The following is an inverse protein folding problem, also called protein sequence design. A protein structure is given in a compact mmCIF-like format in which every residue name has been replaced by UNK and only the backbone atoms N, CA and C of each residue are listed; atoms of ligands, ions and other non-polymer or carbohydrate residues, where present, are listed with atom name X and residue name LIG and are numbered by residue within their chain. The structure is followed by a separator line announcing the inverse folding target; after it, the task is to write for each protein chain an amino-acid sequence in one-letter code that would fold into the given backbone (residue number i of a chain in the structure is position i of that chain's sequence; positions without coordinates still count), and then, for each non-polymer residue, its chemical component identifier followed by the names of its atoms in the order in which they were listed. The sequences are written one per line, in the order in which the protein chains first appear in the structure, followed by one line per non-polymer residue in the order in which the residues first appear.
data_IF_072244489698
#
_entry.id   IF_072244489698
#
_cell.length_a   1.000
_cell.length_b   1.000
_cell.length_c   1.000
_cell.angle_alpha   90.00
_cell.angle_beta   90.00
_cell.angle_gamma   90.00
#
_symmetry.space_group_name_H-M   'P 1'
#
loop_
_entity.id
_entity.type
_entity.pdbx_description
1 polymer ?
#
# COMPACT_ATOMS: atom_id res chain seq x y z
N UNK A 1 -18.83 -5.20 -6.30
CA UNK A 1 -19.32 -6.26 -5.17
C UNK A 1 -20.71 -6.88 -5.82
N UNK A 2 -21.47 -6.60 -6.75
CA UNK A 2 -22.76 -6.79 -6.62
C UNK A 2 -22.69 -7.67 -7.97
N UNK A 3 -21.69 -8.69 -8.50
CA UNK A 3 -21.75 -9.23 -9.22
C UNK A 3 -22.15 -10.76 -8.99
N UNK A 4 -21.96 -10.89 -7.81
CA UNK A 4 -22.96 -12.58 -7.11
C UNK A 4 -24.17 -12.26 -6.68
N UNK A 5 -24.65 -11.37 -6.91
CA UNK A 5 -26.35 -11.25 -6.63
C UNK A 5 -27.18 -12.77 -7.16
N UNK A 6 -27.27 -13.28 -7.47
CA UNK A 6 -27.55 -14.41 -8.31
C UNK A 6 -27.10 -15.61 -7.34
N UNK A 7 -25.53 -16.10 -7.19
CA UNK A 7 -24.96 -16.68 -5.89
C UNK A 7 -25.47 -16.59 -4.80
N UNK A 8 -25.73 -15.12 -4.43
CA UNK A 8 -26.05 -14.84 -3.00
C UNK A 8 -27.56 -15.22 -2.71
N UNK A 9 -28.65 -15.02 -3.55
CA UNK A 9 -29.56 -15.30 -3.58
C UNK A 9 -29.92 -16.98 -3.49
N UNK A 10 -29.31 -17.63 -4.32
CA UNK A 10 -29.34 -18.99 -4.63
C UNK A 10 -28.35 -19.72 -3.38
N UNK A 11 -28.00 -19.39 -2.34
CA UNK A 11 -27.22 -19.57 -0.75
C UNK A 11 -27.78 -18.97 0.12
N UNK A 12 -28.84 -17.71 -0.45
CA UNK A 12 -29.67 -17.27 0.85
C UNK A 12 -30.60 -18.38 0.76
N UNK A 13 -31.33 -18.51 -0.04
CA UNK A 13 -32.86 -19.35 -0.29
C UNK A 13 -32.50 -20.96 0.56
N UNK A 14 -31.16 -21.30 -0.08
CA UNK A 14 -30.61 -22.91 0.37
C UNK A 14 -30.47 -22.88 1.70
N UNK A 15 -29.58 -21.99 2.68
CA UNK A 15 -28.30 -22.19 3.60
C UNK A 15 -28.74 -21.19 4.11
N UNK A 16 -29.96 -19.92 4.14
CA UNK A 16 -29.88 -18.70 4.76
C UNK A 16 -30.04 -19.15 6.25
N UNK A 17 -30.68 -19.85 6.96
CA UNK A 17 -30.45 -20.40 8.43
C UNK A 17 -29.19 -20.62 9.12
N UNK A 18 -28.32 -21.23 8.50
CA UNK A 18 -27.25 -21.62 9.01
C UNK A 18 -25.89 -20.35 8.51
N UNK A 19 -26.14 -19.99 7.15
CA UNK A 19 -25.00 -18.84 7.25
C UNK A 19 -25.20 -17.66 7.84
N UNK A 20 -26.59 -17.39 8.86
CA UNK A 20 -27.07 -15.96 9.52
C UNK A 20 -27.17 -16.43 10.68
N UNK A 21 -27.07 -17.87 11.46
CA UNK A 21 -26.74 -18.35 12.78
C UNK A 21 -25.38 -18.07 12.45
N UNK A 22 -24.39 -18.53 11.65
CA UNK A 22 -22.68 -18.18 11.81
C UNK A 22 -22.35 -17.03 11.70
N UNK A 23 -23.11 -15.99 10.75
CA UNK A 23 -22.73 -14.51 11.29
C UNK A 23 -22.82 -14.00 11.99
N UNK A 24 -24.17 -13.77 12.85
CA UNK A 24 -24.63 -13.92 13.45
C UNK A 24 -24.28 -13.30 15.21
N UNK A 25 -24.76 -14.81 15.31
CA UNK A 25 -24.14 -15.75 16.35
C UNK A 25 -22.94 -15.74 16.68
N UNK A 26 -21.77 -16.63 15.66
CA UNK A 26 -20.51 -16.80 15.78
C UNK A 26 -19.64 -15.48 15.26
N UNK A 27 -20.20 -14.49 14.90
CA UNK A 27 -19.42 -13.28 14.25
C UNK A 27 -18.31 -13.86 12.65
N UNK A 28 -18.71 -14.85 12.34
CA UNK A 28 -18.05 -15.39 11.65
C UNK A 28 -18.31 -15.30 10.02
N UNK A 29 -17.62 -14.02 9.41
CA UNK A 29 -18.14 -13.63 7.83
C UNK A 29 -16.94 -14.29 7.11
N UNK A 30 -17.72 -14.72 5.61
CA UNK A 30 -16.67 -15.06 4.77
C UNK A 30 -16.92 -14.02 3.38
N UNK A 31 -15.55 -13.45 2.90
CA UNK A 31 -16.50 -12.36 2.18
C UNK A 31 -15.10 -12.21 1.00
N UNK A 32 -15.32 -12.05 -0.50
CA UNK A 32 -14.11 -12.28 -1.88
C UNK A 32 -14.75 -11.78 -2.30
N UNK A 33 -13.80 -10.82 -3.24
CA UNK A 33 -13.69 -9.35 -4.06
C UNK A 33 -13.17 -10.15 -5.32
N UNK A 34 -14.19 -10.01 -6.49
CA UNK A 34 -13.88 -10.86 -7.46
C UNK A 34 -12.85 -9.76 -8.10
N UNK A 35 -12.06 -9.10 -7.95
CA UNK A 35 -10.84 -7.88 -8.87
C UNK A 35 -9.69 -9.21 -9.36
N UNK A 36 -10.27 -8.73 -10.51
CA UNK A 36 -9.35 -9.70 -11.80
C UNK A 36 -7.18 -8.76 -11.60
N UNK A 37 -7.49 -7.55 -11.29
CA UNK A 37 -6.32 -6.89 -11.08
C UNK A 37 -5.66 -7.00 -9.12
N UNK A 38 -6.46 -7.69 -7.90
CA UNK A 38 -6.16 -8.19 -7.00
C UNK A 38 -5.70 -9.77 -7.11
N UNK A 39 -6.70 -10.12 -7.75
CA UNK A 39 -6.20 -11.93 -8.07
C UNK A 39 -4.61 -11.88 -9.26
N UNK A 40 -4.29 -10.94 -9.98
CA UNK A 40 -3.06 -10.68 -10.38
C UNK A 40 -2.22 -10.63 -9.83
N UNK A 41 -1.86 -9.32 -8.99
CA UNK A 41 -1.02 -9.50 -7.81
C UNK A 41 -0.60 -10.80 -7.11
N UNK A 42 -1.60 -11.03 -6.83
CA UNK A 42 -1.49 -12.54 -5.68
C UNK A 42 -0.83 -13.53 -6.92
N UNK A 43 -1.26 -13.51 -7.91
CA UNK A 43 0.10 -14.74 -8.95
C UNK A 43 1.45 -14.08 -8.91
N UNK A 44 1.51 -12.26 -9.32
CA UNK A 44 2.94 -12.44 -9.23
C UNK A 44 3.79 -12.13 -7.88
N UNK A 45 3.09 -11.99 -6.86
CA UNK A 45 3.85 -12.42 -5.29
C UNK A 45 4.07 -13.96 -5.03
N UNK A 46 3.39 -14.30 -5.75
CA UNK A 46 3.41 -15.99 -5.57
C UNK A 46 2.41 -16.82 -4.36
N UNK A 47 2.77 -17.91 -4.39
CA UNK A 47 1.79 -18.67 -3.44
C UNK A 47 2.16 -18.38 -1.89
N UNK A 48 3.49 -18.33 -1.94
CA UNK A 48 4.11 -18.16 -0.45
C UNK A 48 3.99 -16.62 0.30
N UNK A 49 3.91 -16.08 0.02
CA UNK A 49 3.68 -14.47 0.49
C UNK A 49 2.45 -14.35 0.34
N UNK A 50 1.24 -15.09 -0.94
CA UNK A 50 -0.19 -14.92 -0.92
C UNK A 50 -0.94 -15.60 0.22
N UNK A 51 -0.21 -17.03 0.92
CA UNK A 51 -0.75 -17.87 1.78
C UNK A 51 -0.44 -17.00 3.12
N UNK A 52 1.04 -16.20 3.70
CA UNK A 52 0.96 -15.93 4.47
C UNK A 52 0.23 -14.16 5.03
N UNK A 53 -0.14 -13.55 3.82
CA UNK A 53 -1.28 -12.22 3.81
C UNK A 53 -2.54 -13.06 4.37
N UNK A 54 -2.99 -14.20 3.79
CA UNK A 54 -3.86 -14.90 3.72
C UNK A 54 -4.63 -16.02 5.32
N UNK A 55 -3.52 -15.89 5.71
CA UNK A 55 -3.42 -16.41 7.14
C UNK A 55 -3.37 -15.34 7.96
N UNK A 56 -2.71 -14.00 8.06
CA UNK A 56 -2.94 -12.93 8.75
C UNK A 56 -4.42 -12.54 8.90
N UNK A 57 -5.34 -12.60 7.71
CA UNK A 57 -6.75 -12.43 7.71
C UNK A 57 -7.47 -13.53 8.28
N UNK A 58 -6.98 -14.87 8.20
CA UNK A 58 -7.88 -15.60 8.51
C UNK A 58 -8.01 -15.34 9.89
N UNK A 59 -6.49 -15.16 10.79
CA UNK A 59 -6.35 -15.33 12.07
C UNK A 59 -7.37 -13.79 12.86
N UNK A 60 -7.25 -13.25 11.78
CA UNK A 60 -8.27 -11.71 12.48
C UNK A 60 -9.72 -11.94 12.35
N UNK A 61 -10.38 -12.83 11.25
CA UNK A 61 -11.91 -12.79 10.84
C UNK A 61 -12.40 -13.99 11.26
N UNK A 62 -11.45 -15.10 11.80
CA UNK A 62 -12.38 -16.60 12.19
C UNK A 62 -11.61 -17.05 13.29
N UNK A 63 -10.64 -16.37 14.13
CA UNK A 63 -10.46 -16.57 14.98
C UNK A 63 -10.19 -15.06 16.54
N UNK A 64 -9.78 -14.09 15.60
CA UNK A 64 -9.86 -12.36 16.78
C UNK A 64 -11.15 -11.68 16.88
N UNK A 65 -11.65 -11.90 15.68
CA UNK A 65 -13.22 -11.11 15.67
C UNK A 65 -14.30 -12.03 16.58
N UNK A 66 -14.20 -13.47 16.13
CA UNK A 66 -15.00 -14.26 16.97
C UNK A 66 -14.91 -14.06 18.67
N UNK A 67 -13.52 -14.40 19.09
CA UNK A 67 -13.11 -14.15 20.75
C UNK A 67 -13.68 -13.40 20.80
N UNK A 68 -12.89 -12.09 20.23
CA UNK A 68 -13.57 -10.93 21.35
C UNK A 68 -15.31 -10.44 21.17
N UNK A 69 -15.43 -10.78 20.03
CA UNK A 69 -17.37 -11.09 20.18
C UNK A 69 -17.87 -11.72 21.26
N UNK A 70 -17.46 -12.65 21.48
CA UNK A 70 -17.65 -13.50 22.72
C UNK A 70 -17.32 -13.37 23.93
N UNK A 71 -16.11 -12.88 24.16
CA UNK A 71 -15.77 -12.10 25.72
C UNK A 71 -16.67 -10.82 25.33
N UNK A 72 -16.69 -10.42 24.49
CA UNK A 72 -17.17 -8.80 24.71
C UNK A 72 -18.95 -8.91 25.08
N UNK A 73 -19.47 -10.22 24.71
CA UNK A 73 -20.97 -10.36 25.11
C UNK A 73 -21.40 -9.94 26.80
N UNK A 74 -20.13 -10.38 28.05
CA UNK A 74 -20.68 -9.70 29.41
C UNK A 74 -20.34 -8.44 29.62
N UNK A 75 -19.83 -8.05 28.16
CA UNK A 75 -19.50 -5.84 29.03
C UNK A 75 -20.84 -5.58 29.19
N UNK A 76 -21.03 -4.71 30.12
CA UNK A 76 -22.01 -3.50 30.21
C UNK A 76 -21.59 -2.52 30.18
N UNK A 77 -20.14 -2.02 29.88
CA UNK A 77 -19.43 -0.89 29.41
C UNK A 77 -18.97 -0.90 27.90
N UNK A 78 -18.99 0.39 27.14
CA UNK A 78 -18.08 0.21 25.72
C UNK A 78 -16.54 0.17 25.95
N UNK A 79 -15.91 -0.64 25.33
CA UNK A 79 -14.37 -0.52 25.76
C UNK A 79 -13.60 -0.22 24.63
N UNK A 80 -12.75 0.79 24.35
CA UNK A 80 -11.67 1.45 23.86
C UNK A 80 -11.96 2.60 23.49
N UNK A 81 -11.04 3.54 22.62
CA UNK A 81 -10.95 4.71 22.29
C UNK A 81 -11.84 4.76 21.33
N UNK A 82 -12.90 6.32 21.67
CA UNK A 82 -13.85 6.17 20.84
C UNK A 82 -15.05 5.76 20.35
N UNK A 83 -15.26 4.10 21.35
CA UNK A 83 -16.18 3.62 21.25
C UNK A 83 -17.21 3.52 21.54
N UNK A 84 -18.69 4.01 21.25
CA UNK A 84 -19.94 4.44 21.96
C UNK A 84 -20.82 3.16 21.94
N UNK A 85 -20.22 1.97 21.53
CA UNK A 85 -21.47 0.83 21.00
C UNK A 85 -20.94 -0.18 21.78
N UNK A 86 -21.55 -1.25 22.83
CA UNK A 86 -21.44 -2.28 23.20
C UNK A 86 -21.03 -3.37 21.91
N UNK A 87 -19.72 -4.44 22.40
CA UNK A 87 -19.58 -5.48 21.45
C UNK A 87 -20.13 -6.29 20.98
N UNK A 88 -21.37 -6.72 22.12
CA UNK A 88 -22.45 -7.53 21.68
C UNK A 88 -23.18 -7.19 20.78
N UNK A 89 -23.10 -6.07 20.45
CA UNK A 89 -24.47 -4.97 19.51
C UNK A 89 -23.33 -4.52 18.19
N UNK A 90 -22.40 -5.26 18.59
CA UNK A 90 -21.45 -4.78 16.94
C UNK A 90 -21.69 -5.97 15.90
N UNK A 91 -21.60 -5.77 14.80
CA UNK A 91 -21.74 -7.12 13.43
C UNK A 91 -19.92 -7.48 13.55
N UNK A 92 -19.51 -8.58 12.73
CA UNK A 92 -18.06 -8.98 12.54
C UNK A 92 -17.63 -7.93 12.09
N UNK A 93 -17.54 -6.95 11.17
CA UNK A 93 -17.32 -5.84 10.35
C UNK A 93 -16.84 -4.75 11.62
N UNK A 94 -17.85 -4.12 12.35
CA UNK A 94 -17.41 -3.20 13.70
C UNK A 94 -16.15 -4.00 14.96
N UNK A 95 -16.33 -4.86 14.66
CA UNK A 95 -15.27 -5.87 15.87
C UNK A 95 -14.00 -5.63 15.17
N UNK A 96 -13.97 -5.68 13.91
CA UNK A 96 -12.92 -5.87 13.00
C UNK A 96 -12.26 -4.51 13.08
N UNK A 97 -13.51 -3.30 12.83
CA UNK A 97 -12.44 -2.25 12.77
C UNK A 97 -12.15 -1.45 13.83
N UNK A 98 -12.88 -1.45 14.72
CA UNK A 98 -12.54 -0.94 16.33
C UNK A 98 -11.16 -1.69 17.04
N UNK A 99 -11.55 -2.97 16.79
CA UNK A 99 -10.34 -4.23 17.79
C UNK A 99 -9.18 -4.52 16.76
N UNK A 100 -9.55 -5.50 16.33
CA UNK A 100 -8.68 -6.30 14.84
C UNK A 100 -7.74 -5.64 14.30
N UNK A 101 -8.26 -4.71 14.06
CA UNK A 101 -7.65 -3.64 12.78
C UNK A 101 -6.33 -2.72 13.30
N UNK A 102 -6.44 -2.84 14.79
CA UNK A 102 -5.38 -2.04 15.58
C UNK A 102 -3.79 -2.63 15.65
N UNK A 103 -4.73 -4.22 15.96
CA UNK A 103 -3.79 -5.11 16.28
C UNK A 103 -2.82 -5.40 15.19
N UNK A 104 -3.21 -5.59 13.74
CA UNK A 104 -2.94 -4.87 12.72
C UNK A 104 -1.62 -3.94 12.27
N UNK A 105 -2.31 -3.00 13.06
CA UNK A 105 -1.50 -1.51 12.90
C UNK A 105 -0.25 -1.55 13.92
N UNK A 106 -0.28 -2.32 14.62
CA UNK A 106 1.11 -3.04 15.61
C UNK A 106 1.64 -3.69 15.11
N UNK A 107 1.35 -4.32 14.54
CA UNK A 107 1.84 -5.65 13.60
C UNK A 107 3.13 -5.25 12.50
N UNK A 108 2.16 -4.05 11.75
CA UNK A 108 3.12 -3.09 11.01
C UNK A 108 3.80 -2.39 10.90
N UNK A 109 3.62 -1.49 12.31
CA UNK A 109 4.50 -0.60 13.15
C UNK A 109 5.83 -1.43 13.49
N UNK A 110 5.65 -2.81 14.12
CA UNK A 110 6.81 -3.13 14.77
C UNK A 110 7.53 -3.94 13.55
N UNK A 111 7.47 -4.16 12.57
CA UNK A 111 7.51 -5.33 11.27
C UNK A 111 8.65 -3.72 10.65
N UNK A 112 8.25 -2.82 10.41
CA UNK A 112 8.72 -1.54 10.22
C UNK A 112 9.83 -1.42 11.09
N UNK A 113 10.10 -1.36 12.37
CA UNK A 113 11.03 -1.04 13.38
C UNK A 113 11.89 -2.51 13.11
N UNK A 114 11.61 -3.61 13.32
CA UNK A 114 12.38 -4.41 12.43
C UNK A 114 13.14 -4.95 11.24
N UNK A 115 12.47 -4.02 9.94
CA UNK A 115 13.25 -3.56 9.22
C UNK A 115 14.63 -2.77 9.17
N UNK A 116 14.16 -2.26 9.82
CA UNK A 116 15.44 -0.90 10.36
C UNK A 116 16.41 -1.57 10.88
N UNK A 117 16.42 -2.47 12.08
CA UNK A 117 17.25 -2.96 12.86
C UNK A 117 18.16 -4.05 11.37
N UNK A 118 17.60 -4.90 10.61
CA UNK A 118 17.93 -5.51 9.76
C UNK A 118 18.58 -5.05 8.77
N UNK A 119 18.78 -3.72 8.46
CA UNK A 119 19.00 -2.89 7.37
C UNK A 119 20.15 -2.15 8.17
N UNK A 120 20.23 -1.91 9.47
CA UNK A 120 20.94 -1.14 10.04
C UNK A 120 22.87 -1.40 9.41
N UNK A 121 23.33 -2.22 9.44
CA UNK A 121 24.24 -2.87 8.63
C UNK A 121 24.50 -1.60 7.03
N UNK A 122 23.29 -1.92 6.20
CA UNK A 122 23.63 -1.38 4.73
C UNK A 122 23.44 -0.06 5.45
N UNK A 123 22.48 0.88 5.82
CA UNK A 123 22.72 1.88 6.37
C UNK A 123 23.79 2.79 7.05
N UNK A 124 24.57 1.92 7.74
CA UNK A 124 26.09 2.17 8.05
C UNK A 124 27.10 2.39 7.37
N UNK A 125 27.06 1.24 6.41
CA UNK A 125 27.54 1.22 4.70
C UNK A 125 27.45 1.95 3.86
N UNK A 126 25.85 2.65 3.27
CA UNK A 126 25.67 3.49 2.83
C UNK A 126 26.34 5.07 3.37
N UNK A 127 26.21 5.36 4.31
CA UNK A 127 26.31 6.71 5.36
C UNK A 127 28.36 6.68 5.61
N UNK A 128 29.11 5.61 5.57
CA UNK A 128 30.46 5.76 5.20
C UNK A 128 30.82 5.92 4.13
N UNK A 129 30.17 5.57 2.81
CA UNK A 129 30.30 6.08 1.55
C UNK A 129 30.14 7.19 1.13
N UNK A 130 29.20 7.81 1.28
CA UNK A 130 28.09 9.19 1.48
C UNK A 130 29.68 9.85 1.93
N UNK A 131 29.86 9.81 3.13
CA UNK A 131 30.56 10.63 3.75
C UNK A 131 32.01 10.19 3.03
N UNK A 132 32.66 9.16 2.58
CA UNK A 132 33.58 9.15 1.89
C UNK A 132 33.88 9.82 0.22
N UNK A 133 32.75 10.24 -0.32
CA UNK A 133 32.43 10.95 -1.51
C UNK A 133 32.23 12.29 -1.01
N UNK A 134 31.34 12.90 0.53
CA UNK A 134 31.03 14.12 0.46
C UNK A 134 32.79 14.81 0.45
N UNK A 135 33.39 13.58 1.80
CA UNK A 135 34.97 14.86 2.31
C UNK A 135 36.03 14.19 1.94
N UNK A 136 36.25 12.97 1.32
CA UNK A 136 37.27 12.24 0.52
C UNK A 136 38.15 13.15 -0.35
N UNK A 137 39.41 13.34 -0.37
CA UNK A 137 39.66 13.44 -1.52
C UNK A 137 39.37 13.13 -2.92
N UNK A 138 38.89 13.87 -3.60
CA UNK A 138 38.75 13.52 -5.29
C UNK A 138 40.33 13.08 -5.73
N UNK A 139 40.34 11.90 -5.91
CA UNK A 139 41.21 11.61 -6.85
C UNK A 139 41.25 11.67 -8.05
N UNK A 140 41.29 12.91 -8.97
CA UNK A 140 41.53 13.45 -10.00
C UNK A 140 41.76 12.20 -10.81
N UNK A 141 40.30 11.78 -11.51
CA UNK A 141 40.82 10.75 -12.45
C UNK A 141 40.81 11.94 -13.46
N UNK A 142 42.58 11.50 -13.63
CA UNK A 142 43.33 12.11 -15.33
C UNK A 142 42.89 11.67 -16.47
N UNK A 143 41.52 10.66 -16.55
CA UNK A 143 41.47 9.81 -17.70
C UNK A 143 39.52 10.18 -18.53
N UNK A 144 39.52 11.52 -17.72
CA UNK A 144 37.88 12.12 -18.64
C UNK A 144 38.47 12.12 -20.22
N UNK A 145 39.56 11.59 -20.69
CA UNK A 145 39.41 11.71 -22.30
C UNK A 145 39.34 9.82 -22.91
N UNK A 146 38.80 9.32 -22.04
CA UNK A 146 38.65 7.99 -22.67
C UNK A 146 37.24 7.23 -22.10
N UNK A 147 36.38 8.18 -21.29
CA UNK A 147 35.10 7.20 -20.58
C UNK A 147 34.14 7.51 -21.56
N UNK A 148 33.64 5.68 -22.00
CA UNK A 148 33.11 5.10 -22.95
C UNK A 148 31.69 5.90 -22.83
N UNK A 149 31.04 5.83 -23.63
CA UNK A 149 29.48 6.36 -24.12
C UNK A 149 28.77 5.84 -22.69
N UNK A 150 28.54 5.01 -22.63
CA UNK A 150 27.84 4.13 -21.78
C UNK A 150 28.05 4.04 -20.35
N UNK A 151 29.47 4.92 -20.02
CA UNK A 151 29.55 5.39 -18.86
C UNK A 151 29.89 7.03 -18.34
N UNK A 152 29.03 7.66 -19.36
CA UNK A 152 28.71 8.98 -19.18
C UNK A 152 27.54 9.62 -18.29
N UNK A 153 27.60 10.19 -17.37
CA UNK A 153 26.90 10.33 -16.65
C UNK A 153 26.45 11.95 -16.25
N UNK A 154 25.33 12.42 -15.57
CA UNK A 154 25.53 13.98 -15.67
C UNK A 154 26.15 14.41 -14.35
N UNK A 155 27.06 15.39 -14.78
CA UNK A 155 28.26 16.14 -14.25
C UNK A 155 27.51 16.13 -12.53
N UNK A 156 28.32 16.28 -11.31
CA UNK A 156 28.38 16.18 -10.11
C UNK A 156 27.45 17.35 -8.99
N UNK A 157 28.64 18.75 -9.96
CA UNK A 157 27.93 19.44 -9.47
C UNK A 157 26.98 20.27 -10.17
N UNK A 158 26.16 19.61 -11.32
CA UNK A 158 24.62 20.31 -12.04
C UNK A 158 23.66 19.29 -10.98
N UNK A 159 24.37 18.06 -10.40
CA UNK A 159 23.24 17.31 -9.67
C UNK A 159 22.86 17.87 -8.06
N UNK A 160 24.35 18.00 -7.42
CA UNK A 160 24.18 18.71 -6.59
C UNK A 160 23.22 20.32 -6.37
N UNK A 161 23.94 21.20 -7.47
CA UNK A 161 22.71 22.66 -8.06
C UNK A 161 21.39 22.19 -8.02
N UNK A 162 20.63 20.79 -8.58
CA UNK A 162 19.48 20.75 -8.45
C UNK A 162 18.68 20.11 -7.07
N UNK A 163 19.30 19.24 -6.35
CA UNK A 163 19.05 18.97 -5.17
C UNK A 163 19.13 20.19 -4.19
N UNK A 164 19.82 21.43 -4.42
CA UNK A 164 19.92 22.63 -3.71
C UNK A 164 18.50 23.36 -3.63
N UNK A 165 18.76 23.59 -5.38
CA UNK A 165 17.01 23.81 -5.72
C UNK A 165 15.38 23.36 -5.18
N UNK A 166 15.79 21.54 -5.37
CA UNK A 166 14.57 21.10 -5.06
C UNK A 166 14.45 21.46 -3.56
N UNK A 167 15.64 21.66 -2.59
CA UNK A 167 15.40 21.35 -1.27
C UNK A 167 15.23 23.08 -0.86
N UNK A 168 14.82 24.23 -1.58
CA UNK A 168 14.69 25.21 -1.30
C UNK A 168 13.17 25.21 -1.66
N UNK A 169 12.68 25.05 -3.22
CA UNK A 169 11.68 24.76 -3.30
C UNK A 169 10.55 24.13 -2.38
N UNK A 170 10.97 22.73 -1.83
CA UNK A 170 10.48 22.23 -0.30
C UNK A 170 10.26 22.93 0.82
N UNK A 171 11.49 24.07 0.70
CA UNK A 171 11.53 24.88 2.06
C UNK A 171 10.14 25.61 1.82
N UNK A 172 10.24 26.47 0.80
CA UNK A 172 9.33 27.29 0.28
C UNK A 172 7.69 26.66 0.34
N UNK A 173 7.83 25.56 -0.11
CA UNK A 173 5.87 24.87 0.03
C UNK A 173 6.30 24.37 1.31
N UNK A 174 6.85 24.11 2.30
CA UNK A 174 6.42 23.63 3.86
C UNK A 174 6.38 25.29 4.18
N UNK A 175 6.84 26.86 4.66
CA UNK A 175 7.13 27.77 5.31
C UNK A 175 5.13 28.15 4.42
N UNK A 176 4.96 28.38 3.07
CA UNK A 176 3.56 28.71 2.72
C UNK A 176 2.32 28.21 2.88
N UNK A 177 2.97 27.30 2.39
CA UNK A 177 1.87 25.88 2.00
C UNK A 177 0.99 24.96 3.21
N UNK A 178 2.01 24.86 4.36
CA UNK A 178 1.84 23.76 5.59
C UNK A 178 2.32 24.61 6.99
N UNK A 179 3.01 24.82 7.36
CA UNK A 179 3.56 25.72 9.03
C UNK A 179 2.99 26.98 9.38
N UNK A 180 3.22 27.66 8.33
CA UNK A 180 3.88 29.56 8.18
C UNK A 180 4.64 29.60 8.59
N UNK A 181 5.14 28.46 9.65
CA UNK A 181 6.44 28.80 10.94
C UNK A 181 7.98 28.57 10.25
N UNK A 182 8.70 29.60 10.17
CA UNK A 182 9.66 29.37 9.60
C UNK A 182 10.97 27.84 10.14
N UNK A 183 10.68 27.73 11.54
CA UNK A 183 11.11 27.08 12.51
C UNK A 183 11.25 25.52 11.95
N UNK A 184 9.44 25.76 11.70
CA UNK A 184 8.93 24.34 12.09
C UNK A 184 9.11 24.11 10.13
N UNK A 185 8.78 24.75 9.42
CA UNK A 185 9.59 24.26 7.85
C UNK A 185 11.10 24.11 7.33
N UNK A 186 11.66 24.63 8.51
CA UNK A 186 13.44 24.52 8.18
C UNK A 186 13.53 23.03 9.31
N UNK A 187 12.62 22.57 10.66
CA UNK A 187 12.87 21.16 10.52
C UNK A 187 12.21 19.94 9.90
N UNK A 188 11.39 20.16 8.86
CA UNK A 188 10.72 19.64 7.89
C UNK A 188 11.45 19.21 6.83
N UNK A 189 12.25 20.95 6.80
CA UNK A 189 13.14 20.29 5.50
C UNK A 189 14.76 19.09 5.97
N UNK A 190 14.81 19.86 6.97
CA UNK A 190 15.99 18.98 7.30
C UNK A 190 15.74 17.75 7.87
N UNK A 191 14.42 16.97 8.32
CA UNK A 191 14.10 15.45 8.31
C UNK A 191 13.77 14.95 7.00
N UNK A 192 13.32 15.80 5.78
CA UNK A 192 13.37 15.31 4.56
C UNK A 192 14.55 15.02 3.64
N UNK A 193 15.86 16.28 4.20
CA UNK A 193 17.15 15.88 3.18
C UNK A 193 17.97 14.70 3.58
N UNK A 194 17.59 14.59 5.51
CA UNK A 194 18.70 13.30 5.68
C UNK A 194 17.57 12.29 5.50
N UNK A 195 16.76 12.04 5.69
CA UNK A 195 15.82 10.80 5.66
C UNK A 195 15.86 10.17 4.59
N UNK A 196 15.77 11.24 3.23
CA UNK A 196 15.74 10.88 1.48
C UNK A 196 16.58 10.75 1.46
N UNK A 197 18.07 11.33 1.70
CA UNK A 197 19.41 10.71 1.19
C UNK A 197 19.81 9.76 1.72
N UNK A 198 19.46 8.97 2.99
CA UNK A 198 19.73 7.74 3.54
C UNK A 198 18.72 6.60 3.11
N UNK A 199 17.43 7.06 3.17
CA UNK A 199 16.43 5.79 2.46
C UNK A 199 17.00 5.25 1.18
N UNK A 200 16.77 6.51 -0.01
CA UNK A 200 16.92 6.50 -1.17
C UNK A 200 18.83 5.64 -1.26
N UNK A 201 19.72 6.06 -0.50
CA UNK A 201 20.80 5.13 -1.15
C UNK A 201 21.21 3.49 -0.35
N UNK A 202 19.78 3.65 0.74
CA UNK A 202 19.59 1.76 1.31
C UNK A 202 18.38 1.27 -0.46
N UNK A 203 17.82 2.27 -0.44
CA UNK A 203 16.96 1.62 -1.52
C UNK A 203 17.44 1.47 -2.83
N UNK A 204 18.15 2.20 -3.11
CA UNK A 204 19.31 1.67 -4.68
C UNK A 204 19.72 0.49 -4.24
N UNK A 205 20.81 0.36 -3.54
CA UNK A 205 21.49 -1.11 -3.35
C UNK A 205 20.22 -2.01 -2.66
N UNK A 206 19.21 -2.12 -2.64
CA UNK A 206 18.41 -3.40 -1.91
C UNK A 206 18.17 -3.67 -3.28
N UNK A 207 17.77 -2.97 -4.06
CA UNK A 207 17.27 -3.02 -5.39
C UNK A 207 18.33 -3.76 -6.60
N UNK A 208 19.54 -3.18 -6.56
CA UNK A 208 20.93 -3.88 -7.01
C UNK A 208 21.09 -4.84 -7.11
N UNK A 209 20.72 -5.24 -5.50
CA UNK A 209 21.44 -6.73 -4.80
C UNK A 209 20.26 -7.78 -5.51
N UNK A 210 18.86 -7.30 -4.90
CA UNK A 210 17.79 -8.17 -4.24
C UNK A 210 16.50 -8.10 -5.37
N UNK A 211 16.95 -6.93 -6.38
CA UNK A 211 15.80 -6.18 -7.26
C UNK A 211 14.36 -6.15 -6.59
N UNK A 212 14.20 -5.72 -5.12
CA UNK A 212 12.96 -5.34 -4.46
C UNK A 212 13.21 -4.01 -3.95
N UNK A 213 12.10 -3.40 -4.05
CA UNK A 213 12.52 -2.23 -3.39
C UNK A 213 11.62 -1.84 -2.20
N UNK A 214 12.61 -1.95 -0.94
CA UNK A 214 11.22 -1.82 0.51
C UNK A 214 10.80 -0.27 0.82
N UNK A 215 9.98 0.20 -0.30
CA UNK A 215 9.44 1.37 -0.51
C UNK A 215 8.58 1.39 1.08
N UNK A 216 7.33 0.66 1.39
CA UNK A 216 6.38 0.48 2.26
C UNK A 216 7.34 0.63 3.93
N UNK A 217 8.33 -0.36 4.24
CA UNK A 217 8.72 -0.36 5.08
C UNK A 217 9.95 0.96 5.18
N UNK A 218 10.05 1.88 4.70
CA UNK A 218 10.59 2.78 4.73
C UNK A 218 10.00 4.03 5.09
N UNK A 219 8.98 4.39 4.17
CA UNK A 219 7.91 5.19 4.51
C UNK A 219 7.25 5.02 5.45
N UNK A 220 6.74 3.61 6.03
CA UNK A 220 6.19 4.05 7.62
C UNK A 220 7.52 4.23 8.70
N UNK A 221 8.95 4.25 8.68
CA UNK A 221 9.96 4.82 9.56
C UNK A 221 9.55 6.26 9.38
N UNK A 222 9.80 6.39 8.09
CA UNK A 222 9.97 7.96 7.73
C UNK A 222 8.68 9.24 8.66
N UNK A 223 7.42 8.08 8.52
CA UNK A 223 6.12 8.95 9.19
C UNK A 223 6.58 8.65 11.24
N UNK A 224 7.11 7.71 11.29
CA UNK A 224 7.04 7.28 12.91
C UNK A 224 8.20 8.56 13.23
N UNK A 225 9.67 8.67 12.39
CA UNK A 225 10.51 9.56 13.24
C UNK A 225 9.99 10.67 12.59
N UNK A 226 9.27 11.40 11.41
CA UNK A 226 9.33 12.36 11.29
C UNK A 226 7.91 13.16 12.49
N UNK A 227 6.78 12.18 13.08
CA UNK A 227 6.10 12.63 13.60
C UNK A 227 6.28 13.17 15.11
N UNK A 228 7.34 12.05 15.18
CA UNK A 228 8.00 12.21 16.60
C UNK A 228 8.83 13.46 16.61
N UNK A 229 9.84 13.48 15.93
CA UNK A 229 10.60 15.06 15.97
C UNK A 229 9.64 16.29 15.48
N UNK A 230 8.43 15.99 15.00
CA UNK A 230 7.32 17.43 14.96
C UNK A 230 6.92 17.86 15.75
N UNK A 231 6.54 16.41 16.84
CA UNK A 231 5.89 17.08 17.99
C UNK A 231 6.27 17.76 19.00
N UNK A 232 7.63 16.90 19.05
CA UNK A 232 8.98 17.91 19.75
C UNK A 232 9.33 19.36 19.29
N UNK A 233 8.96 19.84 18.43
CA UNK A 233 9.10 21.17 17.54
C UNK A 233 7.93 21.91 18.17
N UNK A 234 6.80 21.07 18.51
CA UNK A 234 5.25 21.59 18.72
C UNK A 234 4.51 21.94 17.82
N UNK A 235 4.75 20.51 16.76
CA UNK A 235 3.48 20.10 15.49
C UNK A 235 2.95 19.39 15.84
N UNK A 236 1.59 19.32 16.65
CA UNK A 236 0.72 18.41 16.92
C UNK A 236 -0.65 18.85 16.21
N UNK A 237 -1.19 17.53 16.70
CA UNK A 237 -3.06 18.18 16.10
C UNK A 237 -3.21 17.81 14.37
N UNK A 238 -4.15 18.59 13.78
CA UNK A 238 -3.95 18.23 12.43
C UNK A 238 -3.02 18.42 11.14
N UNK A 239 -2.59 19.71 11.66
CA UNK A 239 -1.75 20.20 11.29
C UNK A 239 -0.24 19.34 11.54
N UNK A 240 0.44 18.93 12.62
CA UNK A 240 1.26 17.68 12.66
C UNK A 240 1.26 17.09 11.47
N UNK A 241 -0.07 16.28 11.44
CA UNK A 241 -0.53 14.86 10.84
C UNK A 241 -0.21 15.38 9.34
N UNK A 242 -0.70 16.33 8.99
CA UNK A 242 -0.47 16.45 7.73
C UNK A 242 0.75 17.29 7.31
N UNK A 243 1.77 17.49 8.24
CA UNK A 243 3.03 17.72 8.15
C UNK A 243 3.95 16.70 7.74
N UNK A 244 3.21 15.81 8.59
CA UNK A 244 3.85 14.28 9.13
C UNK A 244 3.58 13.51 7.36
N UNK A 245 2.84 13.07 6.86
CA UNK A 245 1.97 12.63 5.81
C UNK A 245 3.15 13.27 4.58
N UNK A 246 3.12 14.38 4.42
CA UNK A 246 3.88 15.11 3.33
C UNK A 246 5.65 15.00 3.51
N UNK A 247 5.80 14.34 4.54
CA UNK A 247 7.11 14.33 4.43
C UNK A 247 7.48 12.77 4.26
N UNK A 248 6.74 12.36 4.45
CA UNK A 248 6.29 11.12 4.23
C UNK A 248 5.92 11.03 2.74
N UNK A 249 5.39 11.35 2.19
CA UNK A 249 5.01 11.11 0.76
C UNK A 249 6.41 11.78 0.00
N UNK A 250 6.95 13.29 0.31
CA UNK A 250 8.50 13.55 -0.84
C UNK A 250 9.34 12.01 -0.85
N UNK A 251 9.27 11.72 1.12
CA UNK A 251 10.68 10.48 1.15
C UNK A 251 10.11 9.10 0.42
N UNK A 252 8.77 8.95 0.13
CA UNK A 252 8.32 7.97 -0.11
C UNK A 252 8.75 8.10 -1.76
N UNK A 253 8.30 8.90 -2.74
CA UNK A 253 8.51 9.27 -3.75
C UNK A 253 9.87 9.40 -4.03
N UNK A 254 10.88 9.99 -3.28
CA UNK A 254 12.01 10.07 -3.89
C UNK A 254 12.67 8.26 -3.67
N UNK A 255 12.53 7.64 -2.64
CA UNK A 255 12.46 6.17 -2.72
C UNK A 255 11.98 5.41 -3.99
N UNK A 256 10.72 5.72 -4.42
CA UNK A 256 10.17 5.27 -5.31
C UNK A 256 10.92 5.54 -6.81
N UNK A 257 11.42 6.41 -6.79
CA UNK A 257 12.26 7.74 -8.25
C UNK A 257 13.26 6.55 -8.05
N UNK A 258 14.15 6.20 -7.00
CA UNK A 258 15.88 5.78 -6.64
C UNK A 258 15.84 4.33 -7.69
N UNK A 259 14.39 3.26 -6.90
CA UNK A 259 14.24 2.23 -7.40
C UNK A 259 13.87 2.17 -8.83
N UNK A 260 12.90 2.90 -9.30
CA UNK A 260 12.82 2.88 -10.60
C UNK A 260 13.90 3.13 -11.55
N UNK A 261 14.24 4.24 -11.06
CA UNK A 261 15.64 4.67 -11.86
C UNK A 261 16.81 3.48 -12.09
N UNK A 262 16.95 3.04 -11.22
CA UNK A 262 17.93 1.93 -10.89
C UNK A 262 17.92 0.60 -12.55
N UNK A 263 16.66 0.54 -12.04
CA UNK A 263 16.40 -0.63 -13.11
C UNK A 263 16.44 0.23 -14.36
N UNK A 264 15.91 0.76 -14.63
CA UNK A 264 15.49 1.71 -16.21
C UNK A 264 17.22 1.87 -16.56
N UNK A 265 17.85 2.46 -15.71
CA UNK A 265 19.65 2.18 -16.38
C UNK A 265 20.40 1.18 -16.74
N UNK A 266 20.08 0.42 -16.13
CA UNK A 266 20.02 -1.25 -16.06
C UNK A 266 19.60 -1.58 -17.12
N UNK A 267 18.10 -0.97 -17.79
CA UNK A 267 17.61 -1.84 -19.46
C UNK A 267 18.72 -0.92 -20.09
N UNK A 268 18.25 0.24 -19.98
CA UNK A 268 19.42 1.22 -20.96
C UNK A 268 21.00 0.81 -21.28
N UNK A 269 21.67 -0.01 -20.14
CA UNK A 269 22.53 -0.66 -19.86
C UNK A 269 23.01 -1.82 -21.28
N UNK A 270 21.70 -2.57 -20.88
CA UNK A 270 21.96 -3.53 -21.96
C UNK A 270 21.47 -3.47 -23.40
N UNK A 271 20.69 -2.36 -23.36
CA UNK A 271 20.10 -1.74 -24.86
C UNK A 271 21.34 -0.77 -25.22
N UNK A 272 22.77 -0.72 -24.49
CA UNK A 272 23.90 0.56 -25.21
C UNK A 272 23.65 1.78 -25.10
N UNK A 273 23.08 2.25 -24.22
CA UNK A 273 21.84 3.72 -24.34
C UNK A 273 23.14 4.52 -23.50
N UNK A 274 23.41 5.74 -23.91
CA UNK A 274 23.82 6.59 -22.92
C UNK A 274 22.98 7.79 -21.66
N UNK A 275 23.73 7.30 -20.15
CA UNK A 275 22.84 7.65 -19.06
C UNK A 275 22.77 8.67 -18.97
N UNK A 276 23.30 9.73 -19.11
CA UNK A 276 23.60 10.91 -19.47
C UNK A 276 22.33 11.41 -20.47
N UNK A 277 21.83 10.51 -21.19
CA UNK A 277 20.46 11.33 -21.80
C UNK A 277 18.91 10.43 -21.00
N UNK A 278 19.53 9.36 -20.50
CA UNK A 278 17.99 8.29 -19.79
C UNK A 278 17.80 9.50 -18.42
N UNK A 279 19.01 9.94 -18.46
CA UNK A 279 18.76 11.18 -16.59
C UNK A 279 17.99 11.97 -16.85
N UNK A 280 18.89 13.12 -18.17
CA UNK A 280 18.01 14.41 -18.72
C UNK A 280 16.64 13.96 -18.63
N UNK A 281 15.75 13.05 -19.71
CA UNK A 281 14.24 13.02 -19.85
C UNK A 281 13.52 12.30 -19.29
N UNK A 282 14.32 11.56 -18.05
CA UNK A 282 13.85 11.60 -16.80
C UNK A 282 12.95 12.55 -15.66
N UNK A 283 13.79 13.55 -15.83
CA UNK A 283 13.18 14.71 -15.22
C UNK A 283 11.97 15.68 -15.90
N UNK A 284 11.66 15.74 -17.32
CA UNK A 284 10.80 15.79 -18.03
C UNK A 284 9.40 15.08 -17.54
N UNK A 285 9.96 13.74 -18.06
CA UNK A 285 8.80 12.81 -17.97
C UNK A 285 8.14 12.36 -16.35
N UNK A 286 9.43 12.63 -15.37
CA UNK A 286 8.95 12.84 -13.99
C UNK A 286 7.70 14.25 -13.85
N UNK A 287 8.13 15.39 -14.52
CA UNK A 287 7.44 16.72 -14.23
C UNK A 287 5.91 16.32 -15.01
N UNK A 288 5.98 15.66 -16.03
CA UNK A 288 4.57 15.39 -16.89
C UNK A 288 3.67 14.47 -16.12
N UNK A 289 4.73 12.99 -15.53
CA UNK A 289 3.76 12.06 -14.97
C UNK A 289 3.01 12.91 -13.14
N UNK A 290 3.86 13.65 -12.78
CA UNK A 290 3.03 14.27 -11.52
C UNK A 290 2.30 15.40 -11.58
N UNK A 291 1.95 15.79 -13.44
CA UNK A 291 0.88 16.74 -13.13
C UNK A 291 -0.45 15.91 -13.47
N UNK A 292 0.31 14.27 -14.49
CA UNK A 292 -0.82 13.49 -14.85
C UNK A 292 -1.40 13.34 -13.45
N UNK A 293 -0.41 12.45 -12.65
CA UNK A 293 -1.09 12.32 -11.66
C UNK A 293 -2.34 12.94 -10.47
N UNK A 294 -1.26 14.33 -10.12
CA UNK A 294 -2.00 15.49 -9.50
C UNK A 294 -3.65 15.69 -10.28
N UNK A 295 -3.96 15.57 -11.47
CA UNK A 295 -4.87 16.02 -12.39
C UNK A 295 -5.94 14.38 -12.10
N UNK A 296 -5.15 13.21 -12.08
CA UNK A 296 -6.02 11.70 -11.79
C UNK A 296 -6.63 12.18 -10.19
N UNK A 297 -6.09 12.17 -9.47
CA UNK A 297 -6.26 12.73 -7.89
C UNK A 297 -7.51 13.37 -8.03
N UNK A 298 -7.54 14.53 -8.48
CA UNK A 298 -8.15 15.73 -8.36
C UNK A 298 -9.80 14.70 -9.05
N UNK A 299 -9.13 14.02 -10.12
CA UNK A 299 -11.04 13.89 -11.11
C UNK A 299 -11.42 12.74 -10.10
N UNK A 300 -10.61 11.81 -9.39
CA UNK A 300 -11.11 10.51 -8.61
C UNK A 300 -11.41 11.06 -7.58
N UNK A 301 -11.28 12.08 -6.45
CA UNK A 301 -11.65 12.91 -5.49
C UNK A 301 -13.05 13.53 -5.88
N UNK A 302 -13.31 14.23 -6.88
CA UNK A 302 -14.68 14.56 -7.39
C UNK A 302 -15.70 13.62 -7.93
N UNK A 303 -15.46 12.41 -8.48
CA UNK A 303 -15.87 11.87 -8.60
C UNK A 303 -16.34 10.74 -7.66
N UNK A 304 -15.46 9.94 -6.99
CA UNK A 304 -15.79 9.04 -5.81
C UNK A 304 -15.80 9.53 -4.05
N UNK A 305 -15.11 10.58 -4.15
CA UNK A 305 -14.20 11.26 -2.84
C UNK A 305 -13.66 10.48 -2.04
N UNK A 306 -13.00 11.12 -1.23
CA UNK A 306 -12.00 10.23 -0.13
C UNK A 306 -12.91 9.83 0.86
N UNK A 307 -13.57 10.32 1.23
CA UNK A 307 -14.20 10.37 3.07
C UNK A 307 -16.16 9.45 2.20
N UNK A 308 -16.50 9.03 3.44
CA UNK A 308 -17.96 8.38 3.16
C UNK A 308 -18.42 6.83 3.15
N UNK A 309 -19.46 6.56 2.41
CA UNK A 309 -19.44 5.18 2.60
C UNK A 309 -19.08 4.98 1.05
N UNK A 310 -19.28 5.97 0.23
CA UNK A 310 -18.82 5.33 -1.68
C UNK A 310 -17.49 5.69 -1.67
N UNK A 311 -16.85 6.27 -0.95
CA UNK A 311 -15.44 6.85 -0.91
C UNK A 311 -14.02 5.22 -1.40
N UNK A 312 -13.29 6.01 -2.13
CA UNK A 312 -12.52 5.20 -2.75
C UNK A 312 -11.21 4.51 -1.55
N UNK A 313 -11.38 2.85 -1.43
CA UNK A 313 -10.80 2.73 -0.49
C UNK A 313 -9.28 2.86 -0.73
N UNK A 314 -8.51 3.12 0.44
CA UNK A 314 -7.01 3.68 -0.01
C UNK A 314 -6.38 2.74 1.49
N UNK A 315 -6.06 1.60 1.54
CA UNK A 315 -5.73 0.82 2.15
C UNK A 315 -4.11 1.48 3.19
N UNK A 316 -3.52 1.71 1.97
CA UNK A 316 -2.03 2.08 2.26
C UNK A 316 -2.19 3.35 3.14
N UNK A 317 -3.00 4.69 2.65
CA UNK A 317 -3.30 5.91 3.01
C UNK A 317 -3.54 5.53 4.38
N UNK A 318 -4.69 5.10 4.28
CA UNK A 318 -5.65 4.71 6.23
C UNK A 318 -4.13 4.25 7.26
N UNK A 319 -3.82 3.16 6.88
CA UNK A 319 -2.76 2.65 7.49
C UNK A 319 -1.41 3.67 8.15
N UNK A 320 -1.49 4.50 7.23
CA UNK A 320 -0.09 4.94 7.22
C UNK A 320 -0.78 6.17 8.57
N UNK A 321 -2.20 7.00 8.20
CA UNK A 321 -2.62 7.67 8.94
C UNK A 321 -3.18 7.24 10.35
N UNK A 322 -3.62 5.79 10.11
CA UNK A 322 -3.55 5.21 11.48
C UNK A 322 -2.26 5.09 12.38
N UNK A 323 -1.26 5.17 11.97
CA UNK A 323 -0.49 4.90 12.73
C UNK A 323 0.43 6.32 13.30
N UNK A 324 0.32 7.25 12.62
CA UNK A 324 0.49 9.01 13.10
C UNK A 324 -0.39 9.41 13.73
N UNK A 325 -2.06 9.15 13.57
CA UNK A 325 -2.81 9.59 15.02
C UNK A 325 -2.99 9.52 16.18
N UNK A 326 -2.57 8.16 16.42
CA UNK A 326 -1.94 8.13 18.13
C UNK A 326 -0.81 8.70 18.33
N UNK A 327 0.42 9.14 17.43
CA UNK A 327 1.11 9.80 17.92
C UNK A 327 1.38 11.06 18.01
N UNK A 328 0.37 11.99 17.01
CA UNK A 328 -0.14 13.09 16.98
C UNK A 328 -1.06 13.80 17.74
N UNK A 329 -2.46 12.86 17.88
CA UNK A 329 -3.25 13.36 18.69
C UNK A 329 -3.23 13.32 20.11
N UNK A 330 -3.88 14.26 20.64
CA UNK A 330 -3.94 14.27 22.30
C UNK A 330 -5.40 12.98 22.85
N UNK A 331 -5.81 11.96 21.90
CA UNK A 331 -6.71 11.34 21.93
C UNK A 331 -5.81 9.97 22.55
N UNK A 332 -6.69 9.21 23.57
CA UNK A 332 -5.82 8.12 24.07
C UNK A 332 -5.70 6.72 22.77
N UNK A 333 -4.70 6.51 22.68
CA UNK A 333 -4.63 5.43 21.46
C UNK A 333 -4.78 3.73 22.45
N UNK A 334 -5.43 2.72 21.80
CA UNK A 334 -5.51 1.56 22.07
C UNK A 334 -3.97 0.79 22.06
N UNK A 335 -3.52 1.17 22.75
CA UNK A 335 -2.10 0.94 23.10
C UNK A 335 -1.71 -0.84 23.53
N UNK A 336 -2.71 -1.44 24.07
CA UNK A 336 -2.76 -2.53 24.30
C UNK A 336 -3.11 -3.23 22.89
N UNK A 337 -3.81 -3.11 21.91
CA UNK A 337 -3.94 -3.48 20.68
C UNK A 337 -2.78 -3.51 20.23
N UNK A 338 -2.34 -2.29 20.02
CA UNK A 338 -0.59 -2.17 19.36
C UNK A 338 0.26 -2.97 19.94
N UNK A 339 0.69 -3.05 21.22
CA UNK A 339 1.47 -4.28 21.51
C UNK A 339 1.19 -5.21 21.46
N UNK A 340 0.02 -5.80 21.56
CA UNK A 340 -0.25 -7.53 21.33
C UNK A 340 0.27 -7.44 19.56
N UNK A 341 -0.16 -6.65 18.48
CA UNK A 341 0.33 -6.62 17.16
C UNK A 341 1.91 -6.63 17.46
N UNK A 342 2.69 -5.90 18.02
CA UNK A 342 4.03 -5.85 17.73
C UNK A 342 4.53 -7.09 18.65
N UNK A 343 3.88 -7.83 19.63
CA UNK A 343 4.30 -9.13 20.32
C UNK A 343 4.06 -10.03 18.71
N UNK A 344 2.85 -10.00 18.06
CA UNK A 344 2.71 -11.00 17.12
C UNK A 344 3.64 -11.03 15.86
N UNK A 345 4.43 -9.72 15.79
CA UNK A 345 5.49 -9.72 14.65
C UNK A 345 6.96 -10.22 14.85
N UNK A 346 7.03 -9.70 16.62
CA UNK A 346 7.81 -10.38 16.91
C UNK A 346 8.01 -11.90 17.25
N UNK A 347 7.14 -12.48 17.68
CA UNK A 347 6.97 -13.95 17.57
C UNK A 347 6.91 -14.49 16.05
N UNK A 348 6.59 -13.88 14.51
CA UNK A 348 6.71 -14.18 13.41
C UNK A 348 8.10 -14.29 13.42
N UNK A 349 8.97 -13.10 13.48
CA UNK A 349 10.24 -13.18 13.25
C UNK A 349 11.07 -13.72 13.58
N UNK A 350 11.31 -14.47 15.16
CA UNK A 350 11.65 -15.36 15.44
C UNK A 350 11.74 -16.72 14.95
N UNK A 351 10.30 -16.88 14.40
CA UNK A 351 10.05 -18.12 13.74
C UNK A 351 10.15 -17.96 11.80
N UNK A 352 11.02 -16.77 11.29
CA UNK A 352 11.26 -16.33 10.26
C UNK A 352 9.89 -16.22 8.63
N UNK A 353 8.92 -16.08 9.90
CA UNK A 353 8.09 -15.64 8.71
C UNK A 353 7.72 -14.12 8.66
N UNK A 354 7.42 -13.36 7.48
CA UNK A 354 7.79 -12.27 7.36
C UNK A 354 6.27 -11.67 7.74
N UNK A 355 6.94 -10.31 8.98
CA UNK A 355 5.90 -9.91 9.78
C UNK A 355 5.31 -9.18 9.18
N UNK A 356 5.53 -7.96 7.86
CA UNK A 356 4.65 -7.34 7.58
C UNK A 356 3.92 -7.43 6.71
N UNK A 357 4.01 -8.79 6.13
CA UNK A 357 3.02 -9.14 5.25
C UNK A 357 1.53 -10.49 5.44
N UNK A 358 2.29 -10.64 7.13
CA UNK A 358 1.00 -11.45 7.94
C UNK A 358 0.43 -10.23 8.51
N UNK A 359 1.12 -9.03 9.23
CA UNK A 359 0.42 -7.75 9.43
C UNK A 359 -0.31 -7.04 8.94
N UNK A 360 -0.46 -7.02 7.16
CA UNK A 360 -0.96 -6.51 6.19
C UNK A 360 -2.04 -7.42 6.01
N UNK A 361 -2.47 -8.70 6.18
CA UNK A 361 -3.32 -9.33 5.79
C UNK A 361 -4.03 -9.71 7.51
N UNK A 362 -3.62 -9.20 8.40
CA UNK A 362 -4.53 -8.54 9.55
C UNK A 362 -5.25 -7.52 9.42
N UNK A 363 -4.47 -6.24 8.61
CA UNK A 363 -4.94 -5.06 8.76
C UNK A 363 -6.36 -4.85 7.39
N UNK A 364 -6.00 -5.19 6.54
CA UNK A 364 -6.62 -5.62 5.30
C UNK A 364 -8.22 -6.44 5.57
N UNK A 365 -8.99 -5.98 4.87
CA UNK A 365 -10.25 -6.73 4.71
C UNK A 365 -10.44 -8.07 4.22
N UNK A 366 -10.96 -9.20 4.88
CA UNK A 366 -10.74 -10.79 4.49
C UNK A 366 -10.94 -10.61 2.76
N UNK A 367 -11.83 -9.45 2.32
CA UNK A 367 -12.52 -9.66 0.62
C UNK A 367 -11.24 -8.99 0.10
N UNK A 368 -10.34 -8.54 0.28
CA UNK A 368 -9.19 -7.87 -0.38
C UNK A 368 -8.22 -8.78 -0.55
N UNK A 369 -7.86 -10.05 0.51
CA UNK A 369 -6.60 -10.74 0.77
C UNK A 369 -7.06 -12.25 -0.05
N UNK A 370 -8.49 -12.70 0.12
CA UNK A 370 -8.84 -14.02 -0.54
C UNK A 370 -8.83 -13.81 -1.85
N UNK A 371 -8.56 -13.05 -3.03
CA UNK A 371 -8.12 -13.30 -4.59
C UNK A 371 -6.77 -13.00 -4.65
N UNK A 372 -5.87 -12.49 -3.27
CA UNK A 372 -4.68 -12.78 -3.70
C UNK A 372 -3.89 -13.78 -3.25
N UNK A 373 -4.65 -14.60 -2.23
CA UNK A 373 -4.52 -15.99 -2.14
C UNK A 373 -5.03 -16.94 -3.49
N UNK A 374 -6.01 -16.49 -4.32
CA UNK A 374 -6.43 -17.31 -5.41
C UNK A 374 -5.39 -16.92 -6.42
N UNK A 375 -4.93 -15.85 -6.80
CA UNK A 375 -4.07 -15.68 -7.32
C UNK A 375 -2.90 -16.44 -7.07
N UNK A 376 -2.13 -16.78 -5.90
CA UNK A 376 -1.15 -17.51 -5.34
C UNK A 376 -0.68 -18.88 -5.33
N UNK A 377 -2.40 -19.49 -5.66
CA UNK A 377 -2.89 -20.63 -5.95
C UNK A 377 -2.43 -20.88 -7.49
N UNK A 378 -3.04 -20.33 -8.02
CA UNK A 378 -3.48 -19.81 -9.58
C UNK A 378 -1.32 -20.08 -10.18
N UNK A 379 -1.22 -19.42 -9.50
CA UNK A 379 0.77 -19.83 -9.94
C UNK A 379 1.50 -20.74 -9.56
N UNK A 380 0.94 -20.63 -8.36
CA UNK A 380 1.32 -22.37 -7.87
C UNK A 380 1.42 -23.61 -8.69
N UNK A 381 0.02 -23.65 -9.18
CA UNK A 381 -0.64 -24.63 -10.01
C UNK A 381 -0.40 -24.29 -11.38
N UNK A 382 0.03 -23.46 -11.91
CA UNK A 382 0.40 -23.03 -13.37
C UNK A 382 2.11 -23.06 -13.75
N UNK A 383 2.75 -23.42 -12.42
CA UNK A 383 4.39 -23.07 -12.36
C UNK A 383 4.62 -24.50 -12.12
N UNK A 384 4.03 -25.29 -11.77
CA UNK A 384 4.20 -26.63 -10.56
C UNK A 384 3.79 -28.26 -11.76
N UNK A 385 2.63 -27.68 -12.90
CA UNK A 385 2.37 -28.88 -13.60
C UNK A 385 3.33 -29.49 -14.51
N UNK A 386 4.70 -29.05 -14.78
CA UNK A 386 5.56 -30.06 -15.28
C UNK A 386 6.77 -30.64 -15.13
N UNK A 387 7.42 -31.42 -15.29
CA UNK A 387 8.65 -31.88 -14.99
C UNK A 387 9.87 -31.60 -15.28
N UNK A 388 9.88 -30.24 -16.26
CA UNK A 388 10.45 -29.56 -16.84
C UNK A 388 10.77 -28.11 -16.29
N UNK A 389 11.83 -28.22 -15.99
CA UNK A 389 11.67 -26.38 -14.97
C UNK A 389 11.83 -25.61 -16.08
N UNK A 390 12.50 -25.73 -17.22
CA UNK A 390 12.65 -24.48 -18.06
C UNK A 390 11.00 -24.33 -18.76
N UNK A 391 10.27 -25.76 -18.41
CA UNK A 391 8.65 -25.07 -19.26
C UNK A 391 7.84 -24.35 -17.88
N UNK A 392 8.33 -24.96 -17.12
CA UNK A 392 7.27 -23.80 -15.44
C UNK A 392 7.95 -22.39 -15.54
N UNK A 393 9.32 -22.35 -15.85
CA UNK A 393 9.71 -20.95 -15.97
C UNK A 393 9.03 -20.20 -16.89
N UNK A 394 8.94 -20.35 -18.38
CA UNK A 394 8.44 -20.09 -19.18
C UNK A 394 6.79 -19.90 -18.95
N UNK A 395 6.10 -20.75 -18.23
CA UNK A 395 4.85 -20.51 -17.93
C UNK A 395 4.06 -19.53 -17.04
N UNK A 396 5.22 -19.29 -15.80
CA UNK A 396 5.42 -18.38 -15.16
C UNK A 396 5.54 -17.00 -15.36
N UNK A 397 6.34 -16.95 -16.41
CA UNK A 397 6.89 -15.76 -16.88
C UNK A 397 5.71 -15.16 -17.79
N UNK A 398 4.95 -16.40 -18.80
CA UNK A 398 3.54 -16.09 -19.10
C UNK A 398 2.30 -15.82 -18.53
N UNK A 399 2.67 -16.37 -17.36
CA UNK A 399 1.74 -15.53 -16.60
C UNK A 399 1.59 -14.61 -15.66
N UNK A 400 2.97 -14.43 -15.40
CA UNK A 400 3.08 -12.80 -14.87
C UNK A 400 2.77 -11.69 -15.77
N UNK A 401 3.07 -12.15 -17.33
CA UNK A 401 3.00 -11.11 -18.50
C UNK A 401 1.27 -10.55 -18.21
N UNK A 402 0.50 -11.79 -18.14
CA UNK A 402 -1.06 -11.47 -18.35
C UNK A 402 -1.56 -11.02 -16.92
N UNK A 403 -0.76 -11.61 -15.70
CA UNK A 403 -0.99 -10.45 -14.52
C UNK A 403 -0.91 -8.96 -14.29
N UNK A 404 0.38 -8.97 -15.12
CA UNK A 404 0.60 -7.12 -15.17
C UNK A 404 -0.68 -6.83 -15.83
N UNK A 405 -0.85 -7.52 -17.21
CA UNK A 405 -1.92 -6.94 -18.24
C UNK A 405 -3.11 -6.36 -17.61
N UNK A 406 -3.46 -7.69 -16.32
CA UNK A 406 -4.65 -7.42 -15.39
C UNK A 406 -4.58 -6.11 -14.56
N UNK A 407 -3.59 -5.60 -13.71
CA UNK A 407 -3.20 -4.64 -12.95
C UNK A 407 -3.45 -3.33 -13.96
N UNK A 408 -2.80 -3.39 -14.97
CA UNK A 408 -2.39 -2.15 -15.64
C UNK A 408 -3.54 -1.67 -16.11
N UNK A 409 -4.71 -2.78 -16.71
CA UNK A 409 -5.88 -2.79 -17.63
C UNK A 409 -6.81 -2.35 -16.73
N UNK A 410 -6.78 -2.70 -15.49
CA UNK A 410 -7.57 -2.61 -14.15
C UNK A 410 -7.50 -0.61 -13.62
N UNK A 411 -6.23 -0.12 -13.46
CA UNK A 411 -6.30 0.69 -13.47
C UNK A 411 -6.18 2.04 -14.31
N UNK A 412 -5.82 1.71 -15.72
CA UNK A 412 -6.18 2.70 -16.86
C UNK A 412 -8.01 2.52 -16.93
N UNK A 413 -8.62 1.46 -16.62
CA UNK A 413 -9.73 1.51 -16.95
C UNK A 413 -10.71 1.79 -16.07
N UNK A 414 -10.11 1.81 -14.20
CA UNK A 414 -10.50 2.75 -13.49
C UNK A 414 -10.59 4.08 -13.36
N UNK A 415 -9.75 4.85 -13.98
CA UNK A 415 -9.58 6.17 -14.50
C UNK A 415 -10.42 6.77 -15.72
N UNK A 416 -10.51 6.04 -16.70
CA UNK A 416 -11.25 6.10 -17.91
C UNK A 416 -12.92 5.66 -17.37
N UNK A 417 -12.93 5.27 -16.51
CA UNK A 417 -14.52 4.74 -15.80
C UNK A 417 -14.72 6.02 -14.66
N UNK A 418 -13.82 6.75 -14.22
CA UNK A 418 -14.25 7.73 -12.84
C UNK A 418 -14.64 9.27 -14.00
N UNK A 419 -13.57 8.95 -15.48
CA UNK A 419 -13.45 10.31 -16.16
C UNK A 419 -15.23 10.52 -16.78
N UNK A 420 -15.68 8.99 -17.50
CA UNK A 420 -16.65 9.34 -17.79
C UNK A 420 -17.73 9.48 -16.68
N UNK A 421 -17.72 9.00 -15.72
CA UNK A 421 -18.55 9.52 -14.56
C UNK A 421 -18.64 10.52 -14.31
N UNK A 422 -17.56 11.33 -14.20
CA UNK A 422 -17.45 12.83 -14.25
C UNK A 422 -17.85 13.69 -15.19
N UNK A 423 -18.22 13.13 -16.20
CA UNK A 423 -18.62 13.80 -17.71
C UNK A 423 -20.42 13.28 -17.43
N UNK A 424 -20.47 12.71 -16.51
CA UNK A 424 -22.21 12.36 -16.32
C UNK A 424 -22.30 10.78 -17.41
N UNK A 425 -21.19 10.16 -17.97
CA UNK A 425 -21.80 8.88 -18.82
C UNK A 425 -21.47 7.98 -17.68
N UNK A 426 -23.04 7.23 -16.82
CA UNK A 426 -23.49 6.01 -16.22
C UNK A 426 -23.43 4.59 -17.15
N UNK A 427 -22.51 4.37 -17.48
CA UNK A 427 -22.45 3.19 -18.32
C UNK A 427 -22.89 1.64 -17.89
N UNK A 428 -22.35 2.01 -16.17
CA UNK A 428 -22.88 0.88 -15.00
C UNK A 428 -23.67 0.61 -14.36
N UNK A 429 -24.88 1.99 -14.81
CA UNK A 429 -26.32 2.21 -14.49
C UNK A 429 -26.91 0.86 -15.68
N UNK A 430 -26.40 1.00 -17.31
CA UNK A 430 -26.81 0.79 -18.32
C UNK A 430 -27.24 -0.97 -18.11
N UNK A 431 -25.71 -1.14 -17.96
CA UNK A 431 -25.89 -2.73 -17.54
C UNK A 431 -26.49 -3.39 -16.67
N UNK A 432 -27.05 -2.96 -15.48
CA UNK A 432 -27.94 -2.57 -14.59
C UNK A 432 -29.54 -2.72 -15.07
N UNK A 433 -29.68 -1.82 -15.33
CA UNK A 433 -31.28 -1.30 -15.97
C UNK A 433 -31.51 -2.93 -16.90
N UNK A 434 -30.69 -3.07 -18.14
CA UNK A 434 -30.58 -4.24 -18.60
C UNK A 434 -31.17 -5.40 -17.65
N UNK A 435 -30.13 -5.60 -16.58
CA UNK A 435 -30.58 -6.71 -16.44
C UNK A 435 -31.70 -6.84 -15.31
N UNK A 436 -32.17 -5.95 -15.06
CA UNK A 436 -33.02 -5.46 -13.96
C UNK A 436 -34.57 -5.94 -14.95
N UNK A 437 -34.27 -5.19 -16.41
CA UNK A 437 -35.41 -5.24 -17.60
C UNK A 437 -35.77 -7.08 -17.24
N UNK A 438 -34.32 -7.81 -17.82
CA UNK A 438 -34.54 -9.24 -17.83
C UNK A 438 -35.16 -9.78 -16.67
N UNK A 439 -34.78 -9.15 -15.62
CA UNK A 439 -35.67 -10.48 -14.10
C UNK A 439 -37.03 -9.74 -14.37
N UNK A 440 -37.33 -8.62 -14.30
CA UNK A 440 -38.64 -8.26 -14.49
C UNK A 440 -39.64 -9.10 -15.70
N UNK A 441 -39.28 -9.51 -16.69
CA UNK A 441 -40.13 -10.38 -17.77
C UNK A 441 -39.82 -11.53 -17.46
N UNK A 442 -38.69 -11.74 -16.75
CA UNK A 442 -38.82 -13.06 -16.04
C UNK A 442 -39.97 -13.70 -15.07
N UNK A 443 -40.01 -13.10 -14.47
CA UNK A 443 -40.96 -12.81 -13.24
C UNK A 443 -42.13 -12.62 -13.79
N UNK A 444 -42.58 -11.75 -14.67
CA UNK A 444 -43.93 -11.60 -15.41
C UNK A 444 -44.47 -12.96 -16.49
N UNK A 445 -43.29 -14.02 -17.20
CA UNK A 445 -43.60 -14.92 -17.95
C UNK A 445 -43.81 -15.96 -16.82
N UNK A 446 -43.19 -16.36 -15.43
CA UNK A 446 -43.36 -17.34 -14.60
C UNK A 446 -44.77 -16.96 -14.17
N UNK A 447 -45.71 -16.03 -13.88
CA UNK A 447 -46.98 -15.62 -13.53
C UNK A 447 -48.11 -15.84 -14.33
N UNK A 448 -47.42 -15.89 -15.15
CA UNK A 448 -48.46 -16.24 -16.54
C UNK A 448 -48.82 -18.10 -16.26
N UNK A 449 -47.15 -18.52 -16.36
CA UNK A 449 -47.50 -20.09 -16.37
C UNK A 449 -48.34 -20.51 -14.97
N UNK A 450 -48.26 -19.87 -13.93
CA UNK A 450 -48.73 -20.38 -12.77
C UNK A 450 -50.32 -20.37 -12.86
N UNK A 451 -51.15 -19.86 -13.75
CA UNK A 451 -52.61 -19.20 -14.19
C UNK A 451 -53.03 -19.93 -15.32
N UNK A 452 -52.43 -21.07 -15.96
CA UNK A 452 -52.93 -21.96 -16.50
C UNK A 452 -53.17 -23.55 -16.24
#
# INVERSE_FOLDING_TARGET
GDVFLPFKDFLDHKFSPVFTTISDVYRIEFRMNILAAVTGLGYIIGLKYAAIIAAGSFLSWFLLVPVIGYIGQGLVEPIGTGVSTLIRDMDAYAIYKNYVRHIGIGGIAMAGIIGIVKSSKIIGGAFKLAASELFGKKEKSENAATTERTDRDIPMSTVVSLIVVVLAAVFIFFWQGVTGNIGQAFTGLLIVAIIAFLFTTVAARAIAIVGSNPVSGMTLMTLIISSFILVQVGLVGETGMISALIIGGVVCTALSMAGGFITDLKIGYWLGNTPVHQQRWKFLGTILAAASVGGVIILLNATYGFTGESALPAPQANAMAAVIKPLMSNQPAPWVLYLAGALCALTLESIKVPPLAFALGMYLPLEVNTPVLAGGIIAHLVSSRSKDEAVNNARRERGTLIASGLIAGGAIMGVASAGLKFFGVNYVDFGWTWAERDRKSTRLNSSHVSQT
#
